data_IF_309292056268
#
_entry.id   IF_309292056268
#
_cell.length_a   1.000
_cell.length_b   1.000
_cell.length_c   1.000
_cell.angle_alpha   90.00
_cell.angle_beta   90.00
_cell.angle_gamma   90.00
#
_symmetry.space_group_name_H-M   'P 1'
#
loop_
_entity.id
_entity.type
_entity.pdbx_description
1 polymer ?
#
# COMPACT_ATOMS: atom_id res chain seq x y z
N UNK A 1 3.81 -20.24 7.15
CA UNK A 1 4.30 -19.56 5.82
C UNK A 1 5.63 -18.50 6.77
N UNK A 2 6.82 -18.56 6.51
CA UNK A 2 7.87 -18.15 7.44
C UNK A 2 8.44 -17.20 6.58
N UNK A 3 8.41 -15.97 7.01
CA UNK A 3 9.44 -15.15 6.26
C UNK A 3 10.45 -14.43 6.81
N UNK A 4 11.93 -14.54 6.11
CA UNK A 4 13.17 -13.45 6.46
C UNK A 4 12.86 -12.37 6.05
N UNK A 5 13.01 -12.02 7.49
CA UNK A 5 13.64 -10.69 8.05
C UNK A 5 14.60 -9.90 8.32
N UNK A 6 15.22 -9.01 7.80
CA UNK A 6 16.67 -8.48 8.17
C UNK A 6 16.72 -8.33 9.76
N UNK A 7 17.69 -7.80 10.75
CA UNK A 7 17.77 -7.67 12.13
C UNK A 7 17.43 -6.41 12.76
N UNK A 8 17.31 -5.62 11.41
CA UNK A 8 16.49 -4.14 11.39
C UNK A 8 15.10 -3.47 11.67
N UNK A 9 14.36 -4.73 10.69
CA UNK A 9 13.03 -4.82 10.77
C UNK A 9 12.50 -5.48 11.53
N UNK A 10 13.00 -6.70 11.95
CA UNK A 10 12.58 -7.37 13.64
C UNK A 10 12.54 -6.74 14.43
N UNK A 11 13.46 -5.87 14.78
CA UNK A 11 13.63 -4.75 16.00
C UNK A 11 13.21 -3.85 16.03
N UNK A 12 12.37 -3.22 14.95
CA UNK A 12 11.44 -2.44 14.41
C UNK A 12 10.10 -2.98 14.78
N UNK A 13 9.89 -4.24 14.03
CA UNK A 13 8.39 -4.95 14.14
C UNK A 13 7.94 -4.90 15.46
N UNK A 14 9.37 -5.78 15.98
CA UNK A 14 8.84 -5.96 17.74
C UNK A 14 8.27 -4.92 18.76
N UNK A 15 9.29 -3.53 18.18
CA UNK A 15 9.16 -2.45 19.20
C UNK A 15 7.58 -1.54 19.04
N UNK A 16 6.82 -2.29 17.40
CA UNK A 16 5.63 -1.79 17.31
C UNK A 16 4.56 -2.72 17.76
N UNK A 17 5.23 -4.06 17.95
CA UNK A 17 4.08 -5.28 18.47
C UNK A 17 3.69 -5.00 19.71
N UNK A 18 5.09 -4.51 20.60
CA UNK A 18 5.15 -4.40 22.12
C UNK A 18 4.26 -2.56 22.47
N UNK A 19 4.53 -2.06 21.75
CA UNK A 19 3.83 -0.50 21.92
C UNK A 19 2.60 -0.62 21.96
N UNK A 20 1.69 -1.65 20.47
CA UNK A 20 0.38 -1.46 20.57
C UNK A 20 -0.09 -2.90 21.05
N UNK A 21 0.51 -3.87 21.20
CA UNK A 21 0.00 -5.22 22.23
C UNK A 21 -0.53 -5.92 20.90
N UNK A 22 0.30 -5.94 19.89
CA UNK A 22 0.00 -6.61 18.80
C UNK A 22 0.50 -7.67 18.36
N UNK A 23 -0.04 -8.98 17.85
CA UNK A 23 0.86 -9.62 17.61
C UNK A 23 1.96 -9.85 16.21
N UNK A 24 3.16 -10.34 16.28
CA UNK A 24 4.11 -10.35 14.91
C UNK A 24 3.06 -10.47 13.61
N UNK A 25 2.54 -11.51 13.32
CA UNK A 25 1.71 -12.21 12.46
C UNK A 25 0.25 -11.26 12.50
N UNK A 26 -0.50 -10.14 13.11
CA UNK A 26 -0.95 -9.63 12.69
C UNK A 26 -0.70 -8.27 12.01
N UNK A 27 0.22 -8.06 12.77
CA UNK A 27 1.19 -6.51 12.09
C UNK A 27 1.93 -7.01 10.54
N UNK A 28 2.27 -8.08 10.34
CA UNK A 28 2.59 -8.91 9.10
C UNK A 28 1.87 -8.78 8.19
N UNK A 29 0.64 -9.66 8.59
CA UNK A 29 -0.64 -9.29 7.69
C UNK A 29 -1.41 -8.03 7.07
N UNK A 30 -1.62 -7.07 8.02
CA UNK A 30 -1.72 -5.83 7.41
C UNK A 30 -1.00 -4.92 6.65
N UNK A 31 0.52 -5.33 7.29
CA UNK A 31 1.46 -4.53 5.91
C UNK A 31 0.88 -5.53 4.69
N UNK A 32 0.62 -6.32 4.64
CA UNK A 32 0.93 -7.04 3.27
C UNK A 32 -0.17 -6.98 2.70
N UNK A 33 -1.73 -6.83 2.87
CA UNK A 33 -2.66 -6.67 2.63
C UNK A 33 -2.51 -5.25 2.47
N UNK A 34 -2.08 -4.01 2.89
CA UNK A 34 -2.08 -2.54 2.28
C UNK A 34 -0.75 -2.77 1.02
N UNK A 35 0.04 -3.47 1.20
CA UNK A 35 1.06 -3.23 0.16
C UNK A 35 0.69 -4.04 -0.83
N UNK A 36 -0.41 -5.06 -1.01
CA UNK A 36 -1.02 -6.05 -2.31
C UNK A 36 -1.81 -4.79 -3.17
N UNK A 37 -2.42 -4.21 -1.95
CA UNK A 37 -3.83 -3.31 -2.44
C UNK A 37 -3.32 -2.18 -3.16
N UNK A 38 -1.97 -1.56 -2.47
CA UNK A 38 -1.32 -0.39 -3.27
C UNK A 38 -0.87 -1.03 -4.39
N UNK A 39 -0.29 -2.15 -5.15
CA UNK A 39 0.37 -2.67 -5.45
C UNK A 39 -0.78 -3.14 -6.94
N UNK A 40 -1.99 -3.42 -6.52
CA UNK A 40 -3.23 -3.43 -7.67
C UNK A 40 -3.46 -2.40 -7.68
N UNK A 41 -3.66 -1.31 -7.12
CA UNK A 41 -4.38 0.08 -7.20
C UNK A 41 -2.81 1.11 -8.42
N UNK A 42 -1.77 0.65 -8.00
CA UNK A 42 -0.73 1.19 -9.23
C UNK A 42 -0.61 0.31 -10.48
N UNK A 43 -1.12 -1.19 -10.69
CA UNK A 43 -1.64 -1.29 -12.02
C UNK A 43 -2.65 -1.09 -12.72
N UNK A 44 -3.80 -1.09 -11.75
CA UNK A 44 -5.01 -0.46 -12.31
C UNK A 44 -4.84 1.15 -12.89
N UNK A 45 -4.11 1.86 -11.97
CA UNK A 45 -4.38 3.41 -12.69
C UNK A 45 -3.16 2.86 -14.24
N UNK A 46 -1.62 2.51 -14.26
CA UNK A 46 -1.19 2.06 -15.48
C UNK A 46 -2.36 1.75 -16.55
N UNK A 47 -3.29 0.49 -16.34
CA UNK A 47 -4.15 0.45 -17.67
C UNK A 47 -5.08 1.35 -17.92
N UNK A 48 -5.62 2.03 -16.82
CA UNK A 48 -6.47 3.04 -16.96
C UNK A 48 -5.88 4.54 -17.55
N UNK A 49 -4.65 4.85 -17.44
CA UNK A 49 -4.10 5.87 -17.92
C UNK A 49 -4.26 6.39 -19.05
N UNK A 50 -4.06 5.73 -20.01
CA UNK A 50 -4.53 5.87 -21.71
C UNK A 50 -6.30 6.81 -21.79
N UNK A 51 -7.09 6.02 -21.39
CA UNK A 51 -8.49 5.99 -21.37
C UNK A 51 -8.28 7.26 -20.52
N UNK A 52 -7.92 8.00 -19.44
CA UNK A 52 -7.92 8.83 -19.09
C UNK A 52 -7.13 10.27 -19.74
N UNK A 53 -5.99 9.67 -19.89
CA UNK A 53 -5.43 10.90 -20.91
C UNK A 53 -6.41 11.33 -22.11
N UNK A 54 -6.72 9.95 -22.83
CA UNK A 54 -8.10 10.49 -24.01
C UNK A 54 -8.83 11.78 -23.93
N UNK A 55 -9.33 11.49 -22.23
CA UNK A 55 -10.45 12.10 -21.71
C UNK A 55 -9.66 13.27 -21.03
N UNK A 56 -8.77 13.97 -20.92
CA UNK A 56 -7.75 15.14 -20.52
C UNK A 56 -7.75 15.19 -18.91
N UNK A 57 -7.91 13.84 -18.25
CA UNK A 57 -6.97 13.63 -17.11
C UNK A 57 -5.69 13.14 -16.67
N UNK A 58 -4.85 14.11 -16.60
CA UNK A 58 -3.36 13.95 -16.52
C UNK A 58 -3.28 13.87 -15.14
N UNK A 59 -3.75 14.32 -14.60
CA UNK A 59 -2.98 14.27 -12.71
C UNK A 59 -4.39 14.06 -11.84
N UNK A 60 -3.55 12.89 -10.40
CA UNK A 60 -4.56 13.16 -9.61
C UNK A 60 -5.54 14.05 -9.23
N UNK A 61 -5.02 15.37 -9.54
CA UNK A 61 -6.00 16.72 -9.40
C UNK A 61 -6.90 16.78 -10.27
N UNK A 62 -6.70 16.51 -11.48
CA UNK A 62 -8.03 16.41 -12.48
C UNK A 62 -8.77 15.97 -12.58
N UNK A 63 -8.85 14.67 -11.78
CA UNK A 63 -9.37 13.26 -11.18
C UNK A 63 -10.23 14.33 -9.62
N UNK A 64 -9.60 14.84 -8.85
CA UNK A 64 -9.86 15.64 -7.74
C UNK A 64 -11.28 16.75 -8.16
N UNK A 65 -10.82 17.64 -8.96
CA UNK A 65 -11.69 18.49 -9.13
C UNK A 65 -13.06 17.99 -9.98
N UNK A 66 -13.16 16.54 -10.43
CA UNK A 66 -14.24 16.55 -11.18
C UNK A 66 -15.32 15.34 -9.86
N UNK A 67 -14.83 15.35 -9.19
CA UNK A 67 -15.21 14.38 -8.15
C UNK A 67 -15.74 14.73 -6.71
N UNK A 68 -15.01 16.01 -6.54
CA UNK A 68 -15.26 16.63 -5.00
C UNK A 68 -16.36 18.15 -5.44
#
# INVERSE_FOLDING_TARGET
>A
VTVRLDPDLQRQLDRVCRRWGRSRSEVIRDALRRQLALMQFEQLRRDLMPFAEARGYLTDEDVFRHVS
#
